data_IF_585354062729
#
_entry.id   IF_585354062729
#
_cell.length_a   1.000
_cell.length_b   1.000
_cell.length_c   1.000
_cell.angle_alpha   90.00
_cell.angle_beta   90.00
_cell.angle_gamma   90.00
#
_symmetry.space_group_name_H-M   'P 1'
#
loop_
_entity.id
_entity.type
_entity.pdbx_description
1 polymer ?
#
# COMPACT_ATOMS: atom_id res chain seq x y z
N UNK A 1 -12.46 0.83 20.45
CA UNK A 1 -11.49 -0.54 20.73
C UNK A 1 -9.70 -0.49 19.97
N UNK A 2 -8.77 -0.51 21.20
CA UNK A 2 -7.70 -0.38 20.19
C UNK A 2 -6.84 -1.51 20.49
N UNK A 3 -6.38 -1.10 18.92
CA UNK A 3 -5.32 -2.02 18.50
C UNK A 3 -4.36 -2.48 19.51
N UNK A 4 -4.35 -3.46 19.69
CA UNK A 4 -3.23 -4.50 20.69
C UNK A 4 -1.47 -4.20 20.27
N UNK A 5 -1.57 -4.05 18.53
CA UNK A 5 -0.11 -4.18 18.05
C UNK A 5 -0.71 -3.48 16.74
N UNK A 6 0.09 -2.68 16.01
CA UNK A 6 0.14 -2.18 14.60
C UNK A 6 1.36 -2.49 14.22
N UNK A 7 1.53 -3.22 12.39
CA UNK A 7 2.95 -3.21 12.28
C UNK A 7 2.53 -2.47 10.74
N UNK A 8 1.60 -1.93 10.59
CA UNK A 8 1.04 -1.11 9.04
C UNK A 8 2.16 -0.25 9.17
N UNK A 9 1.95 0.91 10.16
CA UNK A 9 2.96 1.94 10.15
C UNK A 9 4.16 1.85 9.87
N UNK A 10 4.65 1.20 10.14
CA UNK A 10 5.94 0.55 10.34
C UNK A 10 6.70 0.55 8.61
N UNK A 11 5.91 -0.13 7.57
CA UNK A 11 5.88 -0.19 6.63
C UNK A 11 6.11 0.83 5.95
N UNK A 12 4.77 2.18 6.03
CA UNK A 12 4.76 3.23 5.73
C UNK A 12 5.76 4.10 5.83
N UNK A 13 6.19 4.22 7.24
CA UNK A 13 7.32 4.82 8.05
C UNK A 13 9.00 4.30 7.27
N UNK A 14 8.52 3.20 6.60
CA UNK A 14 9.87 2.45 5.61
C UNK A 14 9.98 2.85 4.42
N UNK A 15 8.47 3.17 4.21
CA UNK A 15 8.38 3.58 2.59
C UNK A 15 9.11 5.04 2.21
N UNK A 16 8.50 5.94 3.09
CA UNK A 16 9.20 7.13 3.12
C UNK A 16 10.11 7.54 3.78
N UNK A 17 10.90 6.88 4.24
CA UNK A 17 12.31 6.69 4.52
C UNK A 17 13.06 6.39 3.38
N UNK A 18 12.54 5.27 2.43
CA UNK A 18 13.38 4.70 1.31
C UNK A 18 13.16 5.80 0.37
N UNK A 19 12.15 6.73 0.39
CA UNK A 19 11.79 7.37 -0.50
C UNK A 19 12.71 8.62 -0.86
N UNK A 20 13.15 9.52 0.78
CA UNK A 20 13.91 10.61 1.19
C UNK A 20 15.31 9.92 0.40
N UNK A 21 16.15 8.78 0.88
CA UNK A 21 17.08 8.54 0.16
C UNK A 21 16.99 8.50 -1.16
N UNK A 22 15.58 7.98 -2.25
CA UNK A 22 15.72 8.19 -3.31
C UNK A 22 15.72 9.21 -3.56
N UNK A 23 15.14 10.82 -3.42
CA UNK A 23 15.25 12.18 -3.11
C UNK A 23 16.57 12.74 -3.34
N UNK A 24 17.53 12.47 -2.42
CA UNK A 24 18.78 12.86 -1.73
C UNK A 24 19.92 12.49 -2.90
N UNK A 25 19.74 11.22 -3.89
CA UNK A 25 20.55 10.40 -4.56
C UNK A 25 20.28 11.16 -6.13
N UNK A 26 19.05 11.18 -6.31
CA UNK A 26 18.37 12.31 -7.64
C UNK A 26 19.12 13.29 -7.44
N UNK A 27 18.76 14.15 -6.71
CA UNK A 27 19.48 15.52 -6.28
C UNK A 27 20.89 15.79 -6.04
N UNK A 28 21.87 14.68 -5.98
CA UNK A 28 23.13 15.15 -6.17
C UNK A 28 23.37 14.13 -7.42
N UNK A 29 22.77 13.08 -8.19
CA UNK A 29 22.76 13.19 -9.95
C UNK A 29 22.67 14.16 -10.60
N UNK A 30 21.95 15.24 -10.19
CA UNK A 30 21.56 16.42 -10.72
C UNK A 30 22.69 17.43 -10.77
N UNK A 31 23.59 17.40 -9.65
CA UNK A 31 24.57 18.12 -9.15
C UNK A 31 25.79 17.78 -9.95
N UNK A 32 25.80 16.29 -10.46
CA UNK A 32 27.05 15.73 -10.91
C UNK A 32 27.97 15.17 -9.59
N UNK A 33 27.33 14.81 -8.50
CA UNK A 33 27.76 14.62 -7.08
C UNK A 33 27.99 13.04 -6.44
N UNK A 34 27.04 11.73 -7.88
CA UNK A 34 26.77 10.97 -7.52
C UNK A 34 28.10 10.03 -6.79
N UNK A 35 29.12 10.26 -6.92
CA UNK A 35 30.39 9.35 -6.57
C UNK A 35 30.42 9.35 -5.11
N UNK A 36 29.84 10.15 -4.33
CA UNK A 36 29.30 10.45 -2.82
C UNK A 36 28.70 9.07 -2.04
N UNK A 37 28.14 8.34 -2.75
CA UNK A 37 27.10 7.53 -2.74
C UNK A 37 27.72 6.21 -2.58
N UNK A 38 28.53 5.74 -3.42
CA UNK A 38 28.97 4.53 -3.69
C UNK A 38 30.01 3.98 -3.09
N UNK A 39 30.35 4.86 -2.02
CA UNK A 39 31.21 4.34 -1.20
C UNK A 39 32.56 2.95 -1.56
N UNK A 40 32.44 2.75 -3.10
CA UNK A 40 33.26 1.95 -3.25
C UNK A 40 32.97 0.90 -3.75
N UNK A 41 31.90 0.58 -3.14
CA UNK A 41 31.44 -0.90 -3.03
C UNK A 41 30.45 -2.00 -3.93
N UNK A 42 29.39 -0.40 -3.87
CA UNK A 42 27.83 -0.36 -5.02
C UNK A 42 28.08 0.27 -5.92
N UNK A 43 27.37 -0.04 -6.65
CA UNK A 43 27.12 0.94 -8.11
C UNK A 43 25.92 2.15 -7.34
N UNK A 44 25.90 3.47 -7.31
CA UNK A 44 25.04 4.33 -7.15
C UNK A 44 23.32 3.82 -7.53
N UNK A 45 23.50 3.80 -8.70
CA UNK A 45 22.09 3.20 -9.55
C UNK A 45 21.71 2.33 -9.02
N UNK A 46 22.51 0.88 -8.54
CA UNK A 46 22.23 0.18 -8.04
C UNK A 46 21.53 0.42 -6.48
N UNK A 47 22.21 1.45 -5.59
CA UNK A 47 21.31 1.46 -4.37
C UNK A 47 20.64 2.22 -4.75
N UNK A 48 20.40 3.10 -5.44
CA UNK A 48 18.79 4.24 -5.89
C UNK A 48 17.80 3.29 -6.64
N UNK A 49 17.56 2.42 -7.16
CA UNK A 49 17.29 1.40 -7.70
C UNK A 49 16.55 0.51 -6.49
N UNK A 50 17.34 0.07 -5.32
CA UNK A 50 17.57 -0.77 -4.83
C UNK A 50 16.37 -0.32 -3.25
N UNK A 51 16.61 1.40 -2.81
CA UNK A 51 15.76 2.29 -2.28
C UNK A 51 14.56 2.46 -3.02
N UNK A 52 14.49 2.85 -4.31
CA UNK A 52 13.06 2.87 -4.99
C UNK A 52 12.13 1.62 -4.71
N UNK A 53 12.65 0.91 -5.30
CA UNK A 53 11.63 -1.05 -5.30
C UNK A 53 11.49 -0.86 -4.03
N UNK A 54 12.19 -1.03 -2.91
CA UNK A 54 11.53 -1.19 -1.30
C UNK A 54 10.68 -0.39 -0.78
N UNK A 55 10.78 0.93 -1.66
CA UNK A 55 9.85 1.76 -1.33
C UNK A 55 8.46 1.19 -1.74
N UNK A 56 8.38 1.09 -3.13
CA UNK A 56 7.43 0.87 -3.51
C UNK A 56 6.54 -0.76 -3.23
N UNK A 57 7.56 -1.79 -2.63
CA UNK A 57 7.24 -2.97 -2.18
C UNK A 57 6.49 -2.33 -0.96
N UNK A 58 7.03 -1.40 0.22
CA UNK A 58 7.18 -1.66 1.53
C UNK A 58 5.47 -0.39 1.26
N UNK A 59 5.07 0.38 0.30
CA UNK A 59 3.85 0.95 0.55
C UNK A 59 2.82 -0.45 -0.13
N UNK A 60 3.14 -1.19 -0.91
CA UNK A 60 2.31 -2.47 -1.21
C UNK A 60 2.10 -3.10 0.78
N UNK A 61 3.02 -3.29 1.24
CA UNK A 61 2.72 -3.87 2.05
C UNK A 61 2.36 -3.34 4.03
N UNK A 62 1.99 -2.11 3.28
CA UNK A 62 1.52 -0.89 4.52
C UNK A 62 0.24 -1.48 4.03
N UNK A 63 -0.20 -1.71 2.80
CA UNK A 63 -1.64 -1.57 2.67
C UNK A 63 -2.23 -2.93 3.03
N UNK A 64 -1.71 -4.53 2.83
CA UNK A 64 -2.21 -5.10 2.91
C UNK A 64 -1.91 -5.94 4.73
N UNK A 65 -0.75 -5.29 5.39
CA UNK A 65 -1.10 -5.32 7.16
C UNK A 65 -1.81 -4.21 7.09
N UNK A 66 -2.42 -3.18 6.95
CA UNK A 66 -3.51 -2.46 7.29
C UNK A 66 -4.77 -2.95 7.04
N UNK A 67 -5.30 -4.01 6.04
CA UNK A 67 -6.40 -4.33 5.89
C UNK A 67 -6.46 -5.96 6.67
N UNK A 68 -5.26 -6.49 6.93
CA UNK A 68 -5.34 -7.84 7.79
C UNK A 68 -5.23 -6.93 9.26
N UNK A 69 -4.95 -6.01 9.70
CA UNK A 69 -5.17 -5.67 10.92
C UNK A 69 -6.44 -5.25 11.32
N UNK A 70 -7.34 -4.73 10.25
CA UNK A 70 -9.04 -4.37 10.46
C UNK A 70 -9.61 -5.65 10.37
N UNK A 71 -9.18 -6.36 9.71
CA UNK A 71 -10.05 -8.15 9.60
C UNK A 71 -10.04 -8.16 11.17
N UNK A 72 -8.36 -8.47 11.88
CA UNK A 72 -7.92 -9.27 12.98
C UNK A 72 -9.02 -8.37 14.00
N UNK A 73 -9.03 -7.17 13.86
CA UNK A 73 -9.52 -6.19 14.69
C UNK A 73 -11.26 -6.68 15.17
N UNK A 74 -11.62 -6.73 13.84
CA UNK A 74 -13.32 -6.88 13.28
C UNK A 74 -13.47 -8.85 14.12
N UNK A 75 -12.43 -9.47 13.59
CA UNK A 75 -12.17 -11.02 14.13
C UNK A 75 -11.72 -10.91 15.94
N UNK A 76 -11.40 -10.33 16.59
CA UNK A 76 -11.27 -9.78 18.25
C UNK A 76 -12.62 -9.96 18.87
N UNK A 77 -13.69 -8.45 17.81
CA UNK A 77 -14.46 -7.99 18.79
C UNK A 77 -15.85 -9.05 18.67
N UNK A 78 -15.42 -10.00 17.57
CA UNK A 78 -16.48 -10.93 16.54
C UNK A 78 -16.12 -12.12 18.17
N UNK A 79 -14.94 -12.77 18.37
CA UNK A 79 -14.94 -14.00 19.40
C UNK A 79 -15.73 -13.14 20.69
N UNK A 80 -15.20 -12.13 21.16
CA UNK A 80 -15.91 -11.15 22.50
C UNK A 80 -16.96 -11.21 22.48
N UNK A 81 -18.11 -10.87 21.63
CA UNK A 81 -19.30 -11.22 21.82
C UNK A 81 -19.88 -12.90 21.46
N UNK A 82 -19.40 -13.88 20.98
CA UNK A 82 -19.93 -15.17 21.45
C UNK A 82 -19.64 -15.72 22.72
N UNK A 83 -18.52 -14.84 23.30
CA UNK A 83 -17.98 -14.91 24.44
C UNK A 83 -19.07 -14.72 25.62
N UNK A 84 -19.55 -13.72 25.18
CA UNK A 84 -20.45 -12.89 25.88
C UNK A 84 -21.32 -13.12 26.43
N UNK A 85 -22.42 -13.93 25.50
CA UNK A 85 -23.39 -14.33 24.95
C UNK A 85 -24.36 -13.47 25.19
N UNK A 86 -25.54 -13.97 25.69
CA UNK A 86 -27.19 -12.86 25.45
C UNK A 86 -26.88 -11.75 26.20
N UNK A 87 -26.11 -11.97 27.57
CA UNK A 87 -25.86 -11.08 28.75
C UNK A 87 -25.10 -9.57 28.80
N UNK A 88 -25.04 -9.46 27.21
CA UNK A 88 -24.61 -8.24 26.61
C UNK A 88 -25.59 -7.11 26.59
N UNK A 89 -25.34 -5.84 27.27
CA UNK A 89 -26.25 -4.78 27.60
C UNK A 89 -25.84 -3.70 26.71
N UNK A 90 -24.68 -3.52 25.87
CA UNK A 90 -24.06 -2.19 25.14
C UNK A 90 -25.22 -1.99 24.03
N UNK A 91 -25.06 -0.41 23.60
CA UNK A 91 -26.03 0.26 22.59
C UNK A 91 -25.33 0.22 21.06
N UNK A 92 -26.41 -0.53 20.54
CA UNK A 92 -26.44 -1.78 18.95
C UNK A 92 -26.09 -0.40 18.05
N UNK A 93 -25.44 0.51 18.33
CA UNK A 93 -25.58 1.30 16.66
C UNK A 93 -24.18 1.03 15.90
N UNK A 94 -22.83 0.50 16.73
CA UNK A 94 -21.41 -0.05 15.55
C UNK A 94 -21.65 -1.67 15.51
N UNK A 95 -22.46 -2.39 16.06
CA UNK A 95 -22.16 -3.93 16.42
C UNK A 95 -22.67 -4.42 15.50
N UNK A 96 -23.95 -4.20 15.03
CA UNK A 96 -24.95 -4.89 13.64
C UNK A 96 -23.79 -5.01 12.18
N UNK A 97 -23.22 -4.08 12.13
CA UNK A 97 -22.31 -4.12 11.19
C UNK A 97 -21.21 -5.62 11.29
N UNK A 98 -20.66 -5.36 12.38
CA UNK A 98 -19.75 -6.45 13.32
C UNK A 98 -20.88 -7.63 12.99
N UNK A 99 -22.18 -7.88 13.64
CA UNK A 99 -23.00 -9.21 13.12
C UNK A 99 -23.00 -9.52 12.25
N UNK A 100 -23.11 -8.77 10.94
CA UNK A 100 -23.23 -9.38 9.58
C UNK A 100 -21.99 -9.57 9.00
N UNK A 101 -20.36 -8.80 9.66
CA UNK A 101 -19.51 -9.73 9.35
C UNK A 101 -19.34 -11.01 9.40
N UNK A 102 -19.88 -11.00 11.10
CA UNK A 102 -19.57 -12.56 11.75
C UNK A 102 -21.04 -13.48 11.43
N UNK A 103 -21.82 -13.34 10.40
CA UNK A 103 -22.35 -14.50 10.09
C UNK A 103 -22.06 -14.42 8.94
N UNK A 104 -21.48 -13.38 7.84
CA UNK A 104 -21.31 -13.80 6.28
C UNK A 104 -20.15 -14.38 6.42
N UNK A 105 -19.11 -14.51 7.13
CA UNK A 105 -17.68 -15.35 7.53
C UNK A 105 -17.36 -16.18 7.74
N UNK A 106 -18.02 -16.97 7.37
CA UNK A 106 -17.29 -18.85 7.42
C UNK A 106 -15.84 -18.93 7.46
N UNK A 107 -15.43 -20.17 8.39
CA UNK A 107 -14.50 -20.36 8.59
C UNK A 107 -13.61 -20.66 6.90
N UNK A 108 -14.38 -21.31 5.50
CA UNK A 108 -14.32 -20.92 4.49
C UNK A 108 -13.70 -19.58 4.03
N UNK A 109 -14.26 -18.44 4.60
CA UNK A 109 -14.09 -16.84 4.11
C UNK A 109 -12.68 -16.56 4.80
N UNK A 110 -12.30 -16.94 6.10
CA UNK A 110 -11.30 -16.91 6.89
C UNK A 110 -10.14 -17.46 6.12
N UNK A 111 -9.92 -18.76 5.23
CA UNK A 111 -8.88 -19.30 4.49
C UNK A 111 -8.96 -18.33 3.27
N UNK A 112 -9.78 -17.80 2.74
CA UNK A 112 -9.99 -17.38 1.73
C UNK A 112 -9.63 -16.11 1.73
N UNK A 113 -9.96 -15.35 3.06
CA UNK A 113 -9.49 -13.90 2.95
C UNK A 113 -8.04 -14.02 2.84
N UNK A 114 -7.24 -14.61 4.04
CA UNK A 114 -5.91 -14.94 3.72
C UNK A 114 -5.15 -14.90 2.59
N UNK A 115 -5.71 -15.45 1.33
CA UNK A 115 -5.44 -15.87 0.03
C UNK A 115 -5.71 -14.94 -0.94
N UNK A 116 -6.45 -13.99 -0.46
CA UNK A 116 -6.87 -12.83 -1.45
C UNK A 116 -5.87 -11.82 -1.89
N UNK A 117 -5.31 -11.34 -3.16
CA UNK A 117 -4.81 -9.81 -2.69
C UNK A 117 -5.69 -9.09 -1.97
N UNK A 118 -4.47 -7.76 -1.55
CA UNK A 118 -4.59 -6.82 -0.89
C UNK A 118 -5.92 -6.12 -1.11
N UNK A 119 -6.01 -5.53 -2.51
CA UNK A 119 -6.95 -5.08 -3.01
C UNK A 119 -8.61 -5.59 -2.84
N UNK A 120 -8.67 -7.18 -3.10
CA UNK A 120 -9.73 -7.86 -2.91
C UNK A 120 -10.49 -7.95 -1.47
N UNK A 121 -9.77 -8.24 -0.20
CA UNK A 121 -9.43 -7.89 0.83
C UNK A 121 -10.38 -6.60 1.26
N UNK A 122 -9.64 -5.47 1.00
CA UNK A 122 -10.74 -4.14 1.36
C UNK A 122 -11.97 -4.00 0.60
N UNK A 123 -12.03 -4.35 -0.78
CA UNK A 123 -13.56 -4.69 -1.21
C UNK A 123 -14.37 -5.69 -0.70
N UNK A 124 -14.10 -6.73 -0.05
CA UNK A 124 -14.81 -7.90 0.63
C UNK A 124 -15.56 -6.93 2.18
N UNK A 125 -14.30 -6.18 2.83
CA UNK A 125 -14.50 -5.96 4.03
C UNK A 125 -16.04 -4.82 3.68
N UNK A 126 -15.70 -4.22 3.00
CA UNK A 126 -16.65 -2.86 2.79
C UNK A 126 -17.90 -3.63 2.46
N UNK A 127 -17.71 -4.52 1.37
CA UNK A 127 -19.47 -5.74 1.08
C UNK A 127 -19.85 -5.70 2.07
N UNK A 128 -18.97 -6.64 3.26
CA UNK A 128 -19.59 -7.55 4.27
C UNK A 128 -20.04 -6.82 5.26
N UNK A 129 -19.50 -5.58 5.50
CA UNK A 129 -20.02 -4.38 6.44
C UNK A 129 -21.07 -3.46 5.99
N UNK A 130 -21.28 -3.98 4.40
CA UNK A 130 -22.78 -2.80 3.90
C UNK A 130 -21.94 -1.30 3.44
N UNK A 131 -20.80 -1.39 3.61
CA UNK A 131 -20.46 -0.06 3.10
C UNK A 131 -20.61 -0.15 1.21
N UNK A 132 -19.70 1.22 0.86
CA UNK A 132 -20.41 1.08 -0.39
C UNK A 132 -18.67 0.44 -0.96
N UNK A 133 -18.33 -0.48 -1.87
CA UNK A 133 -16.63 -1.01 -2.40
C UNK A 133 -16.52 0.62 -3.25
N UNK A 134 -15.01 0.34 -3.31
CA UNK A 134 -14.41 1.44 -4.19
C UNK A 134 -15.04 0.93 -5.52
N UNK A 135 -15.23 2.03 -6.10
CA UNK A 135 -15.44 1.90 -7.91
C UNK A 135 -13.87 1.54 -8.64
N UNK A 136 -13.98 0.83 -9.17
CA UNK A 136 -12.70 -0.12 -9.40
C UNK A 136 -12.54 0.89 -11.47
N UNK A 137 -13.29 1.30 -11.47
CA UNK A 137 -12.98 2.37 -12.38
C UNK A 137 -12.23 3.91 -11.97
N UNK A 138 -13.18 4.04 -10.81
CA UNK A 138 -12.23 5.73 -10.20
C UNK A 138 -10.99 5.79 -9.79
N UNK A 139 -10.55 6.57 -10.03
CA UNK A 139 -8.95 7.56 -10.09
C UNK A 139 -8.40 6.81 -8.82
N UNK A 140 -8.58 6.76 -7.32
CA UNK A 140 -8.00 6.24 -6.25
C UNK A 140 -7.51 4.50 -6.14
N UNK A 141 -8.97 3.73 -6.67
CA UNK A 141 -8.55 2.00 -6.61
C UNK A 141 -8.08 2.03 -8.06
N UNK A 142 -7.48 2.61 -8.97
CA UNK A 142 -6.50 2.41 -9.90
C UNK A 142 -5.20 3.29 -9.86
N UNK A 143 -5.08 4.02 -8.70
CA UNK A 143 -3.85 4.39 -8.54
C UNK A 143 -3.20 3.23 -7.89
N UNK A 144 -3.82 2.57 -6.71
CA UNK A 144 -3.30 1.81 -5.79
C UNK A 144 -3.16 0.12 -6.71
N UNK A 145 -4.20 0.10 -7.13
CA UNK A 145 -4.07 -1.06 -8.11
C UNK A 145 -2.38 -0.77 -9.69
N UNK A 146 -2.46 0.50 -9.91
CA UNK A 146 -1.08 0.91 -10.91
C UNK A 146 0.19 0.22 -9.53
N UNK A 147 -0.01 0.89 -8.36
CA UNK A 147 1.36 0.31 -7.56
C UNK A 147 1.47 -1.21 -7.72
N UNK A 148 0.38 -1.79 -7.30
CA UNK A 148 0.38 -3.08 -7.11
C UNK A 148 0.97 -3.50 -8.07
N UNK A 149 0.72 -3.60 -9.65
CA UNK A 149 0.94 -4.40 -10.49
C UNK A 149 2.44 -3.61 -11.26
N UNK A 150 3.01 -2.38 -10.72
CA UNK A 150 4.48 -2.04 -10.94
C UNK A 150 5.35 -2.94 -9.79
N UNK A 151 4.62 -2.54 -8.29
CA UNK A 151 5.60 -3.78 -7.72
C UNK A 151 5.98 -5.29 -7.96
N UNK A 152 4.43 -5.71 -8.30
CA UNK A 152 4.32 -6.93 -9.52
C UNK A 152 5.77 -7.13 -10.22
N UNK A 153 5.57 -6.21 -11.13
CA UNK A 153 6.54 -6.05 -12.51
C UNK A 153 8.02 -6.14 -11.97
N UNK A 154 8.30 -5.76 -10.91
CA UNK A 154 9.86 -5.18 -9.85
C UNK A 154 10.40 -7.05 -9.35
N UNK A 155 9.06 -7.25 -8.85
CA UNK A 155 9.52 -8.46 -8.44
C UNK A 155 9.51 -10.04 -9.19
N UNK A 156 8.71 -9.92 -10.52
CA UNK A 156 8.53 -10.88 -11.50
C UNK A 156 9.20 -10.44 -12.67
N UNK A 157 10.47 -9.79 -12.48
CA UNK A 157 11.32 -9.35 -13.51
C UNK A 157 11.28 -10.32 -14.78
N UNK A 158 10.54 -10.42 -15.93
CA UNK A 158 10.62 -11.55 -17.00
C UNK A 158 12.35 -10.91 -17.92
N UNK A 159 13.34 -11.96 -18.13
CA UNK A 159 14.38 -11.11 -18.76
C UNK A 159 14.27 -11.02 -20.53
N UNK A 160 13.05 -11.70 -21.06
CA UNK A 160 12.42 -11.50 -22.63
C UNK A 160 12.39 -9.80 -22.58
N UNK A 161 11.60 -9.23 -21.41
CA UNK A 161 11.30 -7.28 -21.61
C UNK A 161 12.59 -6.91 -22.17
N UNK A 162 13.82 -7.04 -22.00
CA UNK A 162 14.80 -6.82 -22.52
C UNK A 162 15.13 -6.63 -24.16
N UNK A 163 14.64 -8.17 -24.98
CA UNK A 163 14.86 -8.63 -25.82
C UNK A 163 13.75 -8.13 -26.73
N UNK A 164 12.39 -7.70 -26.13
CA UNK A 164 11.11 -7.62 -26.64
C UNK A 164 11.05 -6.18 -27.33
N UNK A 165 10.53 -6.08 -28.76
CA UNK A 165 10.94 -4.76 -29.12
C UNK A 165 9.20 -4.24 -28.69
N UNK A 166 8.13 -4.40 -27.48
CA UNK A 166 7.26 -4.45 -27.33
C UNK A 166 7.41 -2.98 -26.02
N UNK A 167 7.04 -1.97 -26.23
CA UNK A 167 6.85 -1.35 -25.05
C UNK A 167 6.61 -1.79 -23.90
N UNK A 168 6.66 -1.93 -22.86
CA UNK A 168 6.09 -2.21 -21.50
C UNK A 168 5.63 -0.93 -20.99
N UNK A 169 4.03 -0.65 -21.40
CA UNK A 169 3.18 0.29 -21.44
C UNK A 169 3.18 0.55 -19.38
N UNK A 170 3.33 1.57 -19.52
CA UNK A 170 3.45 1.91 -18.40
C UNK A 170 2.43 0.83 -17.29
N UNK A 171 2.24 0.64 -16.31
CA UNK A 171 1.07 0.31 -15.41
C UNK A 171 0.22 0.62 -15.02
N UNK A 172 -1.13 0.70 -15.56
CA UNK A 172 -2.03 1.89 -15.62
C UNK A 172 -2.05 2.90 -15.26
N UNK A 173 -2.07 3.63 -14.45
CA UNK A 173 -2.60 5.31 -14.27
C UNK A 173 -1.97 5.99 -13.70
N UNK A 174 -0.28 5.71 -14.07
CA UNK A 174 0.40 7.07 -13.39
C UNK A 174 0.13 8.06 -13.72
N UNK A 175 0.17 9.65 -13.41
CA UNK A 175 0.21 10.75 -13.70
C UNK A 175 0.46 11.50 -14.86
N UNK A 176 0.33 11.79 -15.55
CA UNK A 176 1.56 12.51 -16.64
C UNK A 176 2.25 13.06 -15.75
N UNK A 177 3.29 13.51 -16.40
CA UNK A 177 4.55 15.21 -15.92
C UNK A 177 5.03 14.57 -14.30
N UNK A 178 5.11 13.60 -14.06
CA UNK A 178 5.90 12.55 -12.97
C UNK A 178 7.23 12.52 -13.70
N UNK A 179 8.31 13.02 -13.15
CA UNK A 179 9.86 12.28 -13.55
C UNK A 179 10.29 11.13 -13.38
N UNK A 180 10.84 10.77 -14.37
CA UNK A 180 11.45 8.83 -14.51
C UNK A 180 12.33 9.14 -13.83
N UNK A 181 13.06 7.26 -13.60
CA UNK A 181 14.15 7.57 -12.82
C UNK A 181 15.48 8.25 -14.29
N UNK A 182 16.09 8.49 -13.09
CA UNK A 182 17.03 9.77 -14.12
C UNK A 182 18.12 8.74 -14.43
N UNK A 183 18.79 7.73 -14.27
CA UNK A 183 19.39 6.53 -14.44
C UNK A 183 19.32 5.84 -15.68
N UNK A 184 18.08 6.11 -16.76
CA UNK A 184 17.34 5.18 -17.55
C UNK A 184 16.42 6.36 -18.64
N UNK A 185 16.84 6.50 -19.83
CA UNK A 185 16.85 7.38 -20.62
C UNK A 185 15.72 6.70 -21.47
N UNK A 186 14.84 5.26 -21.12
CA UNK A 186 13.95 5.20 -22.04
C UNK A 186 12.69 4.99 -20.85
N UNK A 187 11.11 4.81 -21.35
CA UNK A 187 10.30 3.86 -20.38
C UNK A 187 10.01 3.25 -20.63
N UNK A 188 10.63 2.08 -21.38
CA UNK A 188 10.49 0.99 -21.70
C UNK A 188 10.93 -0.34 -20.63
N UNK A 189 11.74 -0.46 -19.42
CA UNK A 189 11.69 -1.17 -18.42
C UNK A 189 10.91 -0.87 -17.55
N UNK A 190 10.50 -1.38 -15.69
CA UNK A 190 9.73 -1.31 -14.76
C UNK A 190 11.42 -0.13 -14.02
N UNK A 191 12.00 -0.73 -14.45
CA UNK A 191 13.61 -0.15 -13.55
C UNK A 191 13.05 2.26 -13.98
N UNK A 192 12.84 2.05 -15.01
CA UNK A 192 12.62 3.54 -15.91
C UNK A 192 11.78 4.26 -14.49
N UNK A 193 10.62 3.20 -13.80
CA UNK A 193 9.60 3.90 -12.73
C UNK A 193 10.06 4.19 -11.35
N UNK A 194 11.50 3.92 -11.15
CA UNK A 194 12.20 4.15 -10.24
C UNK A 194 12.56 5.39 -9.78
N UNK A 195 11.74 5.97 -10.04
CA UNK A 195 11.89 7.74 -9.38
C UNK A 195 11.15 8.52 -8.39
N UNK A 196 12.08 9.05 -7.41
CA UNK A 196 11.51 9.79 -6.27
C UNK A 196 10.32 10.20 -6.44
N UNK A 197 9.61 10.89 -7.25
CA UNK A 197 7.92 11.13 -7.88
C UNK A 197 7.01 10.00 -7.99
N UNK A 198 7.66 9.14 -8.51
CA UNK A 198 6.96 7.93 -8.77
C UNK A 198 6.53 7.31 -7.33
N UNK A 199 7.82 7.21 -6.52
CA UNK A 199 7.69 6.36 -6.13
C UNK A 199 7.25 6.79 -4.34
N UNK A 200 6.93 8.71 -4.22
CA UNK A 200 5.94 9.42 -3.30
C UNK A 200 4.85 9.20 -3.67
N UNK A 201 4.61 9.89 -4.66
CA UNK A 201 2.83 9.52 -5.48
C UNK A 201 2.60 7.84 -5.05
N UNK A 202 3.18 7.00 -5.39
CA UNK A 202 3.10 5.52 -4.79
C UNK A 202 2.75 5.23 -3.45
N UNK A 203 3.62 5.60 -2.69
CA UNK A 203 3.38 5.78 -0.88
C UNK A 203 1.88 6.74 -0.68
N UNK A 204 1.61 7.93 -1.27
CA UNK A 204 0.71 9.02 -1.19
C UNK A 204 -0.71 7.98 -1.54
N UNK A 205 -0.77 7.38 -2.49
CA UNK A 205 -1.92 6.60 -2.89
C UNK A 205 -2.04 5.64 -2.12
N UNK A 206 -1.23 4.93 -1.83
CA UNK A 206 -1.23 3.48 -1.05
C UNK A 206 -2.27 4.39 0.47
N UNK A 207 -1.49 5.21 1.33
CA UNK A 207 -2.07 6.65 2.74
C UNK A 207 -3.42 7.05 2.29
N UNK A 208 -3.25 7.10 1.07
CA UNK A 208 -5.20 7.93 1.24
C UNK A 208 -5.75 6.69 0.39
N UNK A 209 -5.59 5.67 -0.15
CA UNK A 209 -6.50 4.10 -0.31
C UNK A 209 -6.85 3.79 1.18
N UNK A 210 -5.83 3.32 2.16
CA UNK A 210 -6.03 3.24 3.86
C UNK A 210 -6.82 3.88 4.56
N UNK A 211 -6.94 5.20 4.28
CA UNK A 211 -7.32 6.61 4.69
C UNK A 211 -9.13 6.29 4.52
N UNK A 212 -8.86 6.50 2.87
CA UNK A 212 -10.45 6.15 2.95
C UNK A 212 -11.39 5.38 3.18
N UNK A 213 -10.63 4.14 3.09
CA UNK A 213 -11.11 2.46 3.20
C UNK A 213 -11.32 2.79 5.00
N UNK A 214 -10.93 3.25 6.10
CA UNK A 214 -11.22 3.25 7.14
C UNK A 214 -12.49 4.49 7.46
N UNK A 215 -12.08 5.41 6.75
CA UNK A 215 -13.51 6.57 6.62
C UNK A 215 -15.05 5.67 6.49
N UNK A 216 -14.70 4.99 5.30
CA UNK A 216 -15.41 4.22 5.26
C UNK A 216 -16.42 3.21 5.62
N UNK A 217 -15.71 2.33 6.51
CA UNK A 217 -15.84 1.27 7.68
C UNK A 217 -16.56 2.77 9.22
N UNK A 218 -15.89 3.59 9.01
CA UNK A 218 -16.26 4.86 10.57
C UNK A 218 -15.82 3.90 11.63
N UNK A 219 -14.56 3.95 11.93
CA UNK A 219 -13.73 2.94 12.29
C UNK A 219 -13.02 4.18 13.19
N UNK A 220 -13.30 4.78 13.85
CA UNK A 220 -12.62 5.68 14.77
C UNK A 220 -11.39 5.39 15.27
N UNK A 221 -9.99 6.12 14.86
CA UNK A 221 -8.72 5.67 14.91
C UNK A 221 -8.04 6.05 16.23
N UNK A 222 -7.01 5.14 16.70
CA UNK A 222 -5.79 5.66 17.56
C UNK A 222 -4.25 5.33 16.70
N UNK A 223 -4.05 6.39 16.40
CA UNK A 223 -2.77 6.14 15.48
C UNK A 223 -1.84 6.73 14.03
N UNK A 224 -3.09 6.04 13.35
CA UNK A 224 -2.57 5.28 11.65
C UNK A 224 -3.18 6.95 11.05
N UNK A 225 -4.11 7.69 11.34
CA UNK A 225 -4.47 8.69 10.83
C UNK A 225 -3.39 9.50 11.09
N UNK A 226 -2.89 10.11 12.20
CA UNK A 226 -1.74 10.80 12.55
C UNK A 226 -0.44 10.34 11.90
N UNK A 227 -0.13 9.26 12.00
CA UNK A 227 1.22 8.79 10.66
C UNK A 227 0.75 8.78 9.55
N UNK A 228 -0.23 9.13 8.89
CA UNK A 228 -0.47 9.27 7.53
C UNK A 228 -0.39 10.76 7.51
N UNK A 229 -1.14 11.75 8.17
CA UNK A 229 -1.36 13.16 7.91
C UNK A 229 0.04 13.88 8.06
N UNK A 230 0.91 13.26 9.30
CA UNK A 230 1.79 13.46 9.42
C UNK A 230 3.04 13.32 7.87
N UNK A 231 3.08 12.51 6.96
CA UNK A 231 3.54 11.72 6.49
C UNK A 231 2.80 12.48 5.01
N UNK A 232 1.65 13.15 5.01
CA UNK A 232 1.38 13.92 3.93
C UNK A 232 1.64 15.46 4.01
N UNK A 233 2.33 15.76 5.22
CA UNK A 233 2.02 17.15 5.88
C UNK A 233 3.78 17.84 5.42
N UNK A 234 4.69 16.64 4.97
CA UNK A 234 5.89 16.67 5.64
C UNK A 234 6.65 16.58 3.47
#
# INVERSE_FOLDING_TARGET
MKMKLSFSPVHLHAAKALSLEVEEIEAALAQGEEDEFAKGEIPVRMIHDGYAANAIISSTAFLEASVNEVFDLMMTAAEGWERAGKDWTGTMDGEVILYRVLLGLRDVDKYWFKNKNSLKKYQLLLVHTGREPFDTGEGLYQRVNTVRRLRNDLIHFEPDWYDSKEEISPPGSIPNGLDFNPFYETTRDPKSFLSHEIVDWAIESCALFALEFRRRLDIEHSGMEDSIEQLLAE
#
